data_IF_684715840895
#
_entry.id   IF_684715840895
#
_cell.length_a   1.000
_cell.length_b   1.000
_cell.length_c   1.000
_cell.angle_alpha   90.00
_cell.angle_beta   90.00
_cell.angle_gamma   90.00
#
_symmetry.space_group_name_H-M   'P 1'
#
loop_
_entity.id
_entity.type
_entity.pdbx_description
1 polymer ?
#
# COMPACT_ATOMS: atom_id res chain seq x y z
N UNK A 1 -15.97 -7.39 1.70
CA UNK A 1 -16.20 -6.63 0.37
C UNK A 1 -16.52 -5.27 1.02
N UNK A 2 -14.79 -5.08 1.47
CA UNK A 2 -14.60 -4.03 1.95
C UNK A 2 -13.86 -2.56 0.97
N UNK A 3 -13.61 -3.09 -0.28
CA UNK A 3 -12.92 -1.58 -0.78
C UNK A 3 -13.63 -1.39 -2.08
N UNK A 4 -15.09 -1.79 -2.33
CA UNK A 4 -15.71 -1.55 -3.53
C UNK A 4 -16.87 -0.10 -3.19
N UNK A 5 -16.62 0.31 -2.35
CA UNK A 5 -17.74 1.23 -2.15
C UNK A 5 -16.98 2.58 -2.12
N UNK A 6 -15.56 3.00 -1.96
CA UNK A 6 -15.42 4.20 -1.47
C UNK A 6 -15.46 5.24 -2.80
N UNK A 7 -15.45 6.47 -2.86
CA UNK A 7 -15.63 7.27 -3.71
C UNK A 7 -13.59 7.95 -4.38
N UNK A 8 -13.40 7.72 -3.05
CA UNK A 8 -11.70 8.20 -3.39
C UNK A 8 -10.77 6.85 -2.96
N UNK A 9 -9.84 6.52 -4.16
CA UNK A 9 -8.85 5.52 -3.66
C UNK A 9 -7.37 6.08 -3.72
N UNK A 10 -6.32 5.57 -3.08
CA UNK A 10 -5.35 6.34 -3.53
C UNK A 10 -4.52 5.36 -2.60
N UNK A 11 -3.28 4.20 -4.12
CA UNK A 11 -2.60 3.59 -3.86
C UNK A 11 -1.29 4.16 -3.23
N UNK A 12 -0.40 3.40 -2.82
CA UNK A 12 1.11 4.27 -2.58
C UNK A 12 1.61 3.14 -2.13
N UNK A 13 2.93 3.14 -2.37
CA UNK A 13 4.15 2.25 -2.31
C UNK A 13 5.01 2.55 -1.87
N UNK A 14 5.74 1.89 -0.90
CA UNK A 14 7.45 1.76 -0.67
C UNK A 14 8.66 1.00 -0.74
N UNK A 15 10.10 1.25 -0.87
CA UNK A 15 11.41 -0.48 -0.81
C UNK A 15 10.69 -0.45 1.12
N UNK A 16 10.47 -1.89 1.29
CA UNK A 16 10.94 -2.22 2.24
C UNK A 16 12.16 -3.34 2.64
N UNK A 17 13.36 -2.55 2.96
CA UNK A 17 14.41 -3.33 2.64
C UNK A 17 14.08 -5.09 3.08
N UNK A 18 14.15 -4.64 4.07
CA UNK A 18 14.13 -6.68 4.88
C UNK A 18 12.71 -7.71 4.24
N UNK A 19 11.89 -7.01 2.90
CA UNK A 19 10.90 -7.83 2.50
C UNK A 19 11.52 -7.98 0.59
N UNK A 20 12.77 -7.13 0.64
CA UNK A 20 13.88 -7.36 -0.87
C UNK A 20 12.60 -7.16 -1.96
N UNK A 21 11.32 -6.08 -1.97
CA UNK A 21 10.54 -5.53 -2.80
C UNK A 21 9.95 -4.15 -2.22
N UNK A 22 9.47 -3.83 -3.10
CA UNK A 22 8.65 -2.41 -2.69
C UNK A 22 7.08 -3.48 -1.89
N UNK A 23 6.56 -2.97 -1.14
CA UNK A 23 5.11 -2.98 -0.08
C UNK A 23 4.18 -1.98 -0.55
N UNK A 24 2.76 -2.35 -1.38
CA UNK A 24 1.98 -1.36 -1.27
C UNK A 24 0.46 -1.41 -0.07
N UNK A 25 0.29 -0.32 -0.25
CA UNK A 25 -1.10 -0.10 0.83
C UNK A 25 -2.13 0.88 -0.03
N UNK A 26 -2.97 1.09 0.47
CA UNK A 26 -4.07 1.46 -0.50
C UNK A 26 -5.30 2.31 0.43
N UNK A 27 -5.46 3.70 0.55
CA UNK A 27 -5.75 4.91 1.71
C UNK A 27 -7.61 4.73 0.81
N UNK A 28 -9.03 4.11 1.29
CA UNK A 28 -9.89 4.36 0.53
C UNK A 28 -11.02 5.48 1.82
N UNK A 29 -11.48 6.12 0.80
CA UNK A 29 -12.50 6.68 1.73
C UNK A 29 -13.71 7.12 0.55
N UNK A 30 -15.42 7.47 1.38
CA UNK A 30 -15.98 8.23 0.35
C UNK A 30 -16.04 9.80 1.03
N UNK A 31 -14.85 10.55 0.85
CA UNK A 31 -14.29 11.70 0.96
C UNK A 31 -12.95 12.18 -0.01
N UNK A 32 -12.78 12.76 -0.67
CA UNK A 32 -11.75 13.24 -1.34
C UNK A 32 -10.86 13.37 -0.72
N UNK A 33 -9.15 12.78 -0.85
CA UNK A 33 -8.12 12.66 -0.29
C UNK A 33 -7.23 14.42 -0.79
N UNK A 34 -6.94 14.90 0.07
CA UNK A 34 -6.05 16.72 0.38
C UNK A 34 -4.52 16.05 -0.24
N UNK A 35 -3.91 15.63 -0.71
CA UNK A 35 -2.42 15.19 -1.18
C UNK A 35 -1.17 16.23 -1.17
N UNK A 36 -1.42 17.57 -0.57
CA UNK A 36 -0.55 18.38 -0.18
C UNK A 36 0.74 18.08 0.68
N UNK A 37 1.44 18.13 -0.28
CA UNK A 37 3.06 17.78 0.74
C UNK A 37 3.21 18.59 2.02
N UNK A 38 3.13 20.11 2.17
CA UNK A 38 3.33 20.64 2.79
C UNK A 38 1.78 20.79 4.35
N UNK A 39 1.29 20.41 3.30
CA UNK A 39 0.13 20.50 4.39
C UNK A 39 0.18 19.24 5.01
N UNK A 40 0.63 17.99 4.42
CA UNK A 40 0.99 16.96 5.36
C UNK A 40 2.16 17.02 5.94
N UNK A 41 3.26 18.19 6.02
CA UNK A 41 4.02 18.40 7.00
C UNK A 41 3.15 19.13 8.07
N UNK A 42 2.72 20.07 7.62
CA UNK A 42 1.77 20.80 9.08
C UNK A 42 0.97 19.99 9.79
N UNK A 43 0.32 19.03 9.24
CA UNK A 43 -0.44 18.32 10.01
C UNK A 43 0.32 16.95 11.05
N UNK A 44 1.33 16.74 10.51
CA UNK A 44 2.31 15.56 11.36
C UNK A 44 2.84 16.44 12.39
N UNK A 45 3.51 17.77 12.05
CA UNK A 45 3.71 18.65 13.21
C UNK A 45 2.99 19.32 14.27
N UNK A 46 2.19 19.17 13.98
CA UNK A 46 0.50 19.38 15.13
C UNK A 46 0.60 18.00 15.87
N UNK A 47 0.05 16.83 15.11
CA UNK A 47 -0.70 15.93 15.72
C UNK A 47 0.48 14.82 15.91
N UNK A 48 1.66 14.80 15.43
CA UNK A 48 2.93 13.74 15.65
C UNK A 48 4.07 14.01 16.61
N UNK A 49 4.10 13.52 17.61
CA UNK A 49 5.50 13.94 18.67
C UNK A 49 6.40 13.02 18.06
N UNK A 50 7.02 14.13 18.31
CA UNK A 50 8.69 13.62 17.40
C UNK A 50 8.75 14.18 15.98
N UNK A 51 9.60 13.65 15.51
CA UNK A 51 10.14 13.58 14.12
C UNK A 51 10.04 12.24 13.47
N UNK A 52 8.84 12.35 12.24
CA UNK A 52 9.12 11.05 11.60
C UNK A 52 10.40 10.42 10.72
N UNK A 53 10.67 8.77 10.81
CA UNK A 53 11.92 8.64 10.48
C UNK A 53 11.73 8.32 8.85
N UNK A 54 11.10 8.74 8.33
CA UNK A 54 10.99 7.88 6.89
C UNK A 54 10.10 8.98 6.25
N UNK A 55 8.75 9.48 7.17
CA UNK A 55 7.47 9.18 6.44
C UNK A 55 7.27 11.15 6.23
N UNK A 56 7.75 12.07 5.24
CA UNK A 56 7.22 13.84 5.27
C UNK A 56 5.96 13.95 4.21
N UNK A 57 6.04 14.66 4.20
CA UNK A 57 5.04 15.33 2.90
C UNK A 57 5.33 14.89 1.43
N UNK A 58 6.63 15.36 0.94
CA UNK A 58 7.49 14.84 -0.26
C UNK A 58 7.39 13.20 -0.86
N UNK A 59 8.11 12.62 0.28
CA UNK A 59 8.02 11.36 0.60
C UNK A 59 6.33 10.40 0.28
N UNK A 60 5.27 11.00 1.20
CA UNK A 60 4.41 10.00 0.54
C UNK A 60 3.90 10.90 -0.65
N UNK A 61 4.20 12.06 -0.90
CA UNK A 61 3.91 12.61 -2.65
C UNK A 61 4.75 11.31 -3.95
N UNK A 62 5.54 10.97 -3.31
CA UNK A 62 6.39 10.04 -4.02
C UNK A 62 6.10 8.88 -3.99
N UNK A 63 6.20 8.38 -2.93
CA UNK A 63 5.22 6.89 -2.63
C UNK A 63 3.80 7.15 -3.15
N UNK A 64 3.12 7.67 -3.53
CA UNK A 64 1.35 7.78 -4.20
C UNK A 64 1.73 7.77 -6.18
N UNK A 65 2.78 8.07 -6.28
CA UNK A 65 3.00 8.60 -7.51
C UNK A 65 4.06 7.25 -8.26
N UNK A 66 2.82 6.25 -8.57
CA UNK A 66 3.03 5.26 -9.19
C UNK A 66 4.11 5.30 -10.64
N UNK A 67 4.20 3.90 -10.82
CA UNK A 67 5.36 4.27 -11.99
C UNK A 67 4.31 3.83 -12.91
N UNK A 68 4.66 4.05 -14.37
CA UNK A 68 3.42 3.86 -15.62
C UNK A 68 3.24 2.41 -15.36
N UNK A 69 3.74 1.58 -15.71
CA UNK A 69 3.66 -0.08 -15.38
C UNK A 69 2.65 -0.65 -14.64
N UNK A 70 2.57 0.02 -13.17
CA UNK A 70 1.64 -0.42 -12.00
C UNK A 70 0.00 0.32 -12.29
N UNK A 71 0.82 1.47 -12.62
CA UNK A 71 -0.61 2.64 -12.32
C UNK A 71 -1.25 2.25 -14.04
N UNK A 72 -0.74 1.32 -15.22
CA UNK A 72 -1.76 1.02 -16.27
C UNK A 72 -2.24 -0.78 -15.46
N UNK A 73 -1.43 -1.37 -14.71
CA UNK A 73 -1.85 -2.44 -14.09
C UNK A 73 -3.19 -1.78 -13.20
N UNK A 74 -3.09 -1.17 -12.20
CA UNK A 74 -4.17 -1.23 -11.57
C UNK A 74 -5.22 -1.03 -12.43
N UNK A 75 -5.27 0.42 -13.16
CA UNK A 75 -6.45 0.62 -14.71
C UNK A 75 -7.58 -0.20 -15.05
N UNK A 76 -6.44 -1.08 -15.32
CA UNK A 76 -6.99 -2.43 -16.28
C UNK A 76 -7.25 -3.38 -15.69
N UNK A 77 -7.14 -3.35 -13.99
CA UNK A 77 -7.34 -4.67 -12.98
C UNK A 77 -9.32 -4.79 -13.01
N UNK A 78 -9.56 -6.01 -13.35
CA UNK A 78 -10.91 -6.51 -13.18
C UNK A 78 -11.58 -6.97 -11.90
N UNK A 79 -10.55 -8.16 -11.90
CA UNK A 79 -10.85 -8.97 -10.52
C UNK A 79 -11.43 -8.60 -9.31
N UNK A 80 -12.60 -8.63 -8.88
CA UNK A 80 -13.06 -8.03 -7.23
C UNK A 80 -12.88 -9.48 -6.48
N UNK A 81 -12.07 -9.58 -5.30
CA UNK A 81 -12.22 -10.54 -4.26
C UNK A 81 -13.74 -10.34 -3.29
N UNK A 82 -14.51 -11.40 -3.64
CA UNK A 82 -15.84 -11.90 -3.47
C UNK A 82 -15.47 -13.40 -2.39
N UNK A 83 -16.24 -13.76 -1.39
CA UNK A 83 -16.42 -14.67 -0.77
C UNK A 83 -16.11 -15.92 -1.96
N UNK A 84 -16.58 -15.78 -3.24
CA UNK A 84 -17.23 -17.04 -4.19
C UNK A 84 -15.65 -16.80 -4.68
N UNK A 85 -15.13 -15.96 -4.67
CA UNK A 85 -13.59 -15.20 -6.11
C UNK A 85 -12.56 -15.32 -4.98
N UNK A 86 -12.55 -16.00 -3.99
CA UNK A 86 -11.55 -15.62 -3.30
C UNK A 86 -10.21 -16.46 -3.78
N UNK A 87 -8.79 -15.89 -3.65
CA UNK A 87 -7.74 -15.99 -4.01
C UNK A 87 -6.13 -16.05 -2.38
N UNK A 88 -6.06 -17.32 -2.89
CA UNK A 88 -4.92 -17.49 -1.60
C UNK A 88 -3.44 -17.51 -2.90
N UNK A 89 -1.82 -16.93 -1.72
CA UNK A 89 -1.29 -17.12 -2.57
C UNK A 89 -0.36 -18.08 -1.91
N UNK A 90 -0.48 -19.40 -2.82
CA UNK A 90 0.14 -20.42 -2.58
C UNK A 90 1.50 -20.13 -2.15
N UNK A 91 1.72 -20.70 -0.58
CA UNK A 91 3.92 -20.65 -0.68
C UNK A 91 4.06 -22.31 -1.21
N UNK A 92 5.26 -22.04 -2.17
CA UNK A 92 5.76 -23.90 -1.82
C UNK A 92 6.95 -24.42 -1.09
N UNK A 93 6.11 -23.81 0.38
CA UNK A 93 6.99 -24.04 1.53
C UNK A 93 7.22 -25.59 1.79
N UNK A 94 8.80 -25.97 1.21
CA UNK A 94 9.22 -26.99 1.92
C UNK A 94 9.46 -27.07 3.25
N UNK A 95 8.61 -27.91 3.70
CA UNK A 95 8.98 -28.08 5.30
C UNK A 95 10.30 -29.08 5.73
N UNK A 96 11.44 -28.38 6.14
CA UNK A 96 12.65 -29.53 6.31
C UNK A 96 12.62 -30.27 7.03
N UNK A 97 12.31 -32.15 6.48
CA UNK A 97 12.05 -33.01 6.93
C UNK A 97 13.22 -33.63 8.02
N UNK A 98 13.36 -33.56 8.90
CA UNK A 98 14.38 -33.82 10.09
C UNK A 98 14.45 -35.25 10.41
N UNK A 99 15.55 -35.46 9.33
CA UNK A 99 15.74 -37.10 9.31
C UNK A 99 16.46 -37.18 10.95
N UNK A 100 15.88 -37.72 11.97
CA UNK A 100 16.32 -38.16 13.04
C UNK A 100 17.33 -39.72 12.56
N UNK A 101 19.27 -39.53 12.67
CA UNK A 101 19.61 -40.77 12.76
C UNK A 101 19.77 -40.98 13.97
#
# INVERSE_FOLDING_TARGET
MLFLSCADVVPYSAHIPSYADIWGWVMASDSPFVLNAEELDLRMKQRIKGENRYLDGKTFTSSSTLSKAVRKSLDNETHVYTEGTARFIYGHGTAYKHNHA
#
